data_IF_646134821460
#
_entry.id   IF_646134821460
#
_cell.length_a   1.000
_cell.length_b   1.000
_cell.length_c   1.000
_cell.angle_alpha   90.00
_cell.angle_beta   90.00
_cell.angle_gamma   90.00
#
_symmetry.space_group_name_H-M   'P 1'
#
loop_
_entity.id
_entity.type
_entity.pdbx_description
1 polymer ?
#
# COMPACT_ATOMS: atom_id res chain seq x y z
N UNK A 1 -0.85 17.58 9.92
CA UNK A 1 0.16 18.52 10.20
C UNK A 1 0.55 17.58 11.93
N UNK A 2 -0.83 17.78 12.66
CA UNK A 2 -0.90 17.26 14.07
C UNK A 2 -0.55 15.63 14.07
N UNK A 3 -0.46 14.33 13.29
CA UNK A 3 -0.71 13.43 13.33
C UNK A 3 1.08 12.94 13.77
N UNK A 4 1.07 12.30 14.73
CA UNK A 4 2.21 11.51 14.78
C UNK A 4 2.35 10.11 14.39
N UNK A 5 1.68 9.71 13.14
CA UNK A 5 1.90 8.65 12.54
C UNK A 5 3.16 8.14 12.00
N UNK A 6 3.63 6.66 12.27
CA UNK A 6 4.61 6.09 11.76
C UNK A 6 4.29 4.67 11.61
N UNK A 7 5.06 4.02 10.53
CA UNK A 7 5.31 2.44 10.02
C UNK A 7 6.71 2.43 10.43
N UNK A 8 6.57 1.06 11.36
CA UNK A 8 7.58 -0.06 12.14
C UNK A 8 7.63 -1.02 11.41
N UNK A 9 8.98 -1.49 11.45
CA UNK A 9 9.27 -3.18 11.36
C UNK A 9 9.28 -3.70 12.34
N UNK A 10 8.54 -5.06 13.14
CA UNK A 10 8.63 -5.56 14.30
C UNK A 10 8.79 -7.55 14.13
N UNK A 11 9.77 -7.77 13.80
CA UNK A 11 10.03 -9.12 13.13
C UNK A 11 9.82 -9.21 12.19
N UNK A 12 9.27 -9.93 11.19
CA UNK A 12 8.44 -9.78 10.21
C UNK A 12 7.20 -9.17 9.89
N UNK A 13 7.16 -8.49 10.89
CA UNK A 13 5.65 -7.39 10.70
C UNK A 13 6.38 -6.00 10.55
N UNK A 14 5.27 -5.45 9.34
CA UNK A 14 5.25 -4.23 9.29
C UNK A 14 3.64 -3.44 10.21
N UNK A 15 4.23 -2.39 10.40
CA UNK A 15 3.29 -2.02 11.40
C UNK A 15 2.76 -0.52 10.64
N UNK A 16 1.57 0.18 10.71
CA UNK A 16 1.38 1.41 10.19
C UNK A 16 0.28 2.29 10.98
N UNK A 17 0.21 2.65 11.39
CA UNK A 17 -0.36 3.93 12.02
C UNK A 17 -1.13 4.49 11.22
N UNK A 18 -2.54 4.13 11.21
CA UNK A 18 -3.49 5.17 10.28
C UNK A 18 -4.68 5.99 11.19
N UNK A 19 -5.38 7.14 10.62
CA UNK A 19 -6.26 8.23 11.07
C UNK A 19 -6.78 7.45 11.35
N UNK A 20 -8.26 7.52 12.61
CA UNK A 20 -9.15 7.77 13.27
C UNK A 20 -10.39 7.59 12.11
N UNK A 21 -10.69 8.20 11.33
CA UNK A 21 -11.79 8.56 10.57
C UNK A 21 -11.65 7.93 9.34
N UNK A 22 -12.32 6.70 9.15
CA UNK A 22 -13.09 6.35 7.74
C UNK A 22 -12.44 6.85 6.62
N UNK A 23 -12.90 7.78 6.02
CA UNK A 23 -12.52 8.46 4.87
C UNK A 23 -11.14 8.94 4.97
N UNK A 24 -10.37 9.04 6.04
CA UNK A 24 -9.37 9.30 6.05
C UNK A 24 -8.70 8.12 5.78
N UNK A 25 -8.89 6.74 6.44
CA UNK A 25 -8.37 5.88 6.09
C UNK A 25 -8.10 5.15 4.53
N UNK A 26 -9.00 5.23 4.29
CA UNK A 26 -9.46 5.26 2.75
C UNK A 26 -8.13 5.90 1.95
N UNK A 27 -8.55 6.89 2.21
CA UNK A 27 -7.54 8.34 1.31
C UNK A 27 -6.06 7.98 1.53
N UNK A 28 -6.01 7.55 2.85
CA UNK A 28 -4.18 7.13 3.28
C UNK A 28 -3.98 5.90 2.62
N UNK A 29 -4.70 4.83 2.39
CA UNK A 29 -4.17 3.31 2.14
C UNK A 29 -4.63 3.92 0.33
N UNK A 30 -5.37 4.16 0.00
CA UNK A 30 -5.93 4.45 -1.94
C UNK A 30 -5.04 5.40 -2.80
N UNK A 31 -5.18 6.10 -1.34
CA UNK A 31 -4.78 7.73 -1.76
C UNK A 31 -5.33 8.34 -2.86
N UNK A 32 -5.09 9.36 -3.23
CA UNK A 32 -6.10 10.29 -3.72
C UNK A 32 -6.43 9.87 -5.40
N UNK A 33 -7.98 10.19 -5.48
CA UNK A 33 -8.33 9.91 -7.26
C UNK A 33 -9.44 11.25 -7.94
N UNK A 34 -9.10 11.81 -8.62
CA UNK A 34 -9.76 13.07 -9.08
C UNK A 34 -11.34 13.27 -9.42
N UNK A 35 -12.26 13.86 -9.54
CA UNK A 35 -13.36 14.17 -9.89
C UNK A 35 -14.11 12.43 -10.68
N UNK A 36 -12.85 12.49 -11.84
CA UNK A 36 -12.98 10.89 -12.61
C UNK A 36 -12.96 9.82 -11.97
N UNK A 37 -12.36 10.01 -10.91
CA UNK A 37 -11.97 8.54 -10.37
C UNK A 37 -10.44 8.08 -11.17
N UNK A 38 -10.21 8.79 -11.37
CA UNK A 38 -8.43 8.58 -12.03
C UNK A 38 -7.77 8.81 -11.02
N UNK A 39 -6.63 7.57 -10.07
CA UNK A 39 -5.84 8.37 -9.17
C UNK A 39 -4.97 9.36 -9.51
N UNK A 40 -4.30 10.38 -8.91
CA UNK A 40 -3.55 11.61 -8.62
C UNK A 40 -2.96 11.27 -8.05
N UNK A 41 -2.77 10.69 -6.87
CA UNK A 41 -1.36 9.94 -5.78
C UNK A 41 -1.70 8.98 -5.48
N UNK A 42 -0.63 8.47 -5.35
CA UNK A 42 -0.92 6.64 -4.89
C UNK A 42 -1.11 6.39 -3.13
N UNK A 43 -1.67 6.21 -2.90
CA UNK A 43 -1.92 5.69 -1.38
C UNK A 43 -0.59 4.92 -1.04
N UNK A 44 -0.62 5.28 0.69
CA UNK A 44 0.41 4.01 0.76
C UNK A 44 0.61 2.53 0.52
N UNK A 45 -0.76 1.89 0.22
CA UNK A 45 -0.70 0.60 0.18
C UNK A 45 0.15 0.17 -1.03
N UNK A 46 0.06 1.05 -2.34
CA UNK A 46 0.46 0.46 -3.04
C UNK A 46 2.14 0.17 -2.81
N UNK A 47 2.97 0.35 -2.04
CA UNK A 47 4.40 -0.19 -1.69
C UNK A 47 4.60 -1.25 -0.71
N UNK A 48 2.83 -1.64 0.50
CA UNK A 48 2.77 -2.68 1.35
C UNK A 48 3.28 -3.72 0.71
N UNK A 49 2.50 -4.39 -0.52
CA UNK A 49 3.19 -5.88 -0.71
C UNK A 49 4.14 -5.85 -0.97
N UNK A 50 5.21 -5.06 -1.58
CA UNK A 50 6.93 -5.08 -1.71
C UNK A 50 7.47 -4.96 -0.67
N UNK A 51 7.31 -3.88 0.50
CA UNK A 51 7.62 -3.96 1.77
C UNK A 51 7.48 -5.68 2.43
N UNK A 52 6.22 -6.01 2.19
CA UNK A 52 5.78 -7.68 2.87
C UNK A 52 7.14 -8.69 2.48
N UNK A 53 7.34 -8.17 0.94
CA UNK A 53 7.83 -9.31 0.19
C UNK A 53 9.65 -9.39 0.84
N UNK A 54 10.08 -8.26 1.43
CA UNK A 54 11.30 -7.61 1.65
C UNK A 54 11.25 -8.09 2.96
N UNK A 55 10.53 -8.27 3.43
CA UNK A 55 10.95 -8.51 5.22
C UNK A 55 10.46 -10.27 5.04
N UNK A 56 10.80 -10.72 4.17
CA UNK A 56 9.94 -12.45 4.03
C UNK A 56 9.35 -12.60 4.44
N UNK A 57 7.88 -11.87 4.06
CA UNK A 57 6.65 -12.18 4.17
C UNK A 57 5.86 -13.51 2.67
N UNK A 58 4.49 -13.08 2.59
CA UNK A 58 4.29 -13.99 1.77
C UNK A 58 4.02 -12.90 0.35
N UNK A 59 3.99 -13.49 -1.04
CA UNK A 59 3.51 -12.47 -2.48
C UNK A 59 2.31 -12.19 -2.29
N UNK A 60 1.71 -10.78 -1.83
CA UNK A 60 0.75 -9.63 -1.98
C UNK A 60 0.40 -10.00 -3.17
N UNK A 61 -0.47 -9.84 -3.43
CA UNK A 61 -1.45 -9.08 -4.76
C UNK A 61 -2.64 -8.38 -4.42
N UNK A 62 -2.57 -7.14 -5.14
CA UNK A 62 -3.77 -6.30 -5.09
C UNK A 62 -4.64 -5.97 -6.42
N UNK A 63 -5.86 -5.28 -6.37
CA UNK A 63 -7.20 -5.34 -6.75
C UNK A 63 -6.48 -4.22 -8.12
N UNK A 64 -5.96 -3.85 -8.83
CA UNK A 64 -5.63 -2.79 -9.42
C UNK A 64 -6.40 -1.73 -9.92
N UNK A 65 -7.84 -1.62 -9.75
CA UNK A 65 -8.99 -0.77 -9.95
C UNK A 65 -8.67 -0.41 -8.66
N UNK A 66 -8.40 -0.62 -7.11
CA UNK A 66 -8.39 -0.28 -5.63
C UNK A 66 -7.37 0.47 -6.04
N UNK A 67 -6.12 -0.60 -6.15
CA UNK A 67 -4.93 0.05 -5.65
C UNK A 67 -3.82 -0.96 -6.71
N UNK A 68 -2.99 -0.01 -7.31
CA UNK A 68 -1.96 -0.84 -7.90
C UNK A 68 -0.41 -1.05 -7.11
N UNK A 69 -0.39 -2.12 -7.16
CA UNK A 69 0.68 -2.69 -5.91
C UNK A 69 2.26 -1.83 -7.13
N UNK A 70 3.28 -1.62 -6.41
CA UNK A 70 4.48 -1.12 -6.91
C UNK A 70 5.43 -2.21 -7.25
N UNK A 71 5.93 -2.72 -7.56
CA UNK A 71 7.51 -3.65 -7.84
C UNK A 71 8.36 -3.18 -8.72
N UNK A 72 9.99 -3.46 -8.32
CA UNK A 72 10.77 -3.52 -9.32
C UNK A 72 11.03 -4.41 -10.02
N UNK A 73 11.19 -4.11 -11.45
CA UNK A 73 10.95 -5.23 -12.42
C UNK A 73 11.83 -6.93 -12.26
N UNK A 74 12.70 -6.86 -11.32
CA UNK A 74 12.98 -7.90 -10.73
C UNK A 74 12.28 -9.05 -9.73
N UNK A 75 11.25 -8.20 -9.02
CA UNK A 75 10.48 -8.95 -7.92
C UNK A 75 9.09 -8.94 -8.23
N UNK A 76 8.73 -9.04 -9.77
CA UNK A 76 7.56 -9.11 -10.34
C UNK A 76 7.65 -10.61 -10.82
N UNK A 77 6.84 -11.41 -9.87
CA UNK A 77 6.35 -12.90 -10.23
C UNK A 77 5.90 -13.05 -12.07
N UNK A 78 6.06 -14.59 -12.13
CA UNK A 78 5.02 -14.36 -12.96
C UNK A 78 4.29 -14.75 -12.58
N UNK A 79 2.62 -14.22 -13.83
CA UNK A 79 1.19 -14.86 -13.35
C UNK A 79 0.70 -16.27 -13.37
N UNK A 80 0.89 -17.09 -12.39
CA UNK A 80 0.51 -18.29 -12.45
C UNK A 80 -1.10 -18.53 -13.92
N UNK A 81 -0.74 -19.33 -14.65
CA UNK A 81 -1.50 -19.45 -15.83
C UNK A 81 -2.11 -20.68 -15.50
#
# INVERSE_FOLDING_TARGET
ILSRQVAVVRKRSLIINLPGQPKSIRETLEGLKDGHGKQVVAGIFAAVPYCIDLIGGPYIETHEEVVKAFRPKSAIRPKAS
#
